data_IF_796800555685
#
_entry.id   IF_796800555685
#
_cell.length_a   1.000
_cell.length_b   1.000
_cell.length_c   1.000
_cell.angle_alpha   90.00
_cell.angle_beta   90.00
_cell.angle_gamma   90.00
#
_symmetry.space_group_name_H-M   'P 1'
#
loop_
_entity.id
_entity.type
_entity.pdbx_description
1 polymer ?
#
# COMPACT_ATOMS: atom_id res chain seq x y z
N UNK A 1 4.07 18.78 -6.12
CA UNK A 1 4.12 17.43 -6.87
C UNK A 1 4.92 16.28 -6.60
N UNK A 2 6.18 16.44 -7.19
CA UNK A 2 7.09 15.76 -6.96
C UNK A 2 8.13 15.54 -5.33
N UNK A 3 8.14 16.40 -4.91
CA UNK A 3 8.40 16.71 -3.56
C UNK A 3 7.52 15.57 -2.61
N UNK A 4 5.76 15.13 -2.50
CA UNK A 4 5.24 14.69 -2.01
C UNK A 4 5.67 13.35 -2.82
N UNK A 5 5.59 12.96 -3.96
CA UNK A 5 6.45 11.50 -4.34
C UNK A 5 7.33 11.01 -3.76
N UNK A 6 8.35 11.93 -3.79
CA UNK A 6 9.51 11.75 -3.17
C UNK A 6 9.53 11.40 -1.53
N UNK A 7 8.90 12.15 -0.61
CA UNK A 7 8.21 11.86 0.55
C UNK A 7 8.16 10.31 0.77
N UNK A 8 6.69 10.21 -0.17
CA UNK A 8 6.23 8.63 -0.41
C UNK A 8 7.89 8.02 -0.03
N UNK A 9 8.22 7.73 -1.20
CA UNK A 9 9.08 7.16 -1.86
C UNK A 9 10.43 6.82 -0.25
N UNK A 10 10.94 7.55 0.31
CA UNK A 10 11.64 7.72 1.30
C UNK A 10 10.67 6.91 2.72
N UNK A 11 9.62 7.41 2.30
CA UNK A 11 8.15 6.55 3.81
C UNK A 11 8.62 5.17 3.20
N UNK A 12 8.47 4.77 2.26
CA UNK A 12 8.44 2.96 1.87
C UNK A 12 9.95 2.69 1.98
N UNK A 13 10.93 3.18 1.50
CA UNK A 13 12.28 3.02 2.20
C UNK A 13 12.62 2.79 3.49
N UNK A 14 11.92 3.60 4.49
CA UNK A 14 12.55 4.09 5.61
C UNK A 14 11.53 3.56 6.73
N UNK A 15 10.28 3.55 6.87
CA UNK A 15 9.61 3.17 7.55
C UNK A 15 9.46 1.72 8.08
N UNK A 16 9.40 1.34 9.16
CA UNK A 16 9.32 0.05 9.81
C UNK A 16 7.59 -0.38 9.12
N UNK A 17 7.79 -1.54 9.13
CA UNK A 17 6.19 -2.49 8.18
C UNK A 17 5.23 -1.86 9.02
N UNK A 18 5.12 -1.81 10.26
CA UNK A 18 3.87 -1.77 10.88
C UNK A 18 2.82 -0.18 10.55
N UNK A 19 4.38 0.84 10.12
CA UNK A 19 3.78 2.31 9.77
C UNK A 19 3.99 2.45 8.23
N UNK A 20 4.33 1.49 7.49
CA UNK A 20 4.85 1.88 6.33
C UNK A 20 3.26 1.42 4.97
N UNK A 21 2.63 2.70 4.90
CA UNK A 21 1.62 2.81 4.20
C UNK A 21 1.16 1.71 3.05
N UNK A 22 2.34 2.22 2.34
CA UNK A 22 2.40 1.25 0.95
C UNK A 22 2.47 -0.41 1.37
N UNK A 23 3.66 -0.68 2.09
CA UNK A 23 3.58 -2.28 2.45
C UNK A 23 2.15 -2.75 2.76
N UNK A 24 1.40 -1.77 3.65
CA UNK A 24 0.00 -2.37 4.36
C UNK A 24 -0.87 -1.85 3.61
N UNK A 25 -0.99 -1.23 2.61
CA UNK A 25 -2.07 -1.57 1.03
C UNK A 25 -1.88 -2.23 0.70
N UNK A 26 -0.37 -2.85 0.09
CA UNK A 26 -0.36 -4.12 -0.50
C UNK A 26 -0.54 -5.32 -0.06
N UNK A 27 0.05 -6.11 1.25
CA UNK A 27 -1.13 -6.99 2.20
C UNK A 27 -2.11 -6.94 2.21
N UNK A 28 -2.51 -5.98 2.08
CA UNK A 28 -5.07 -6.10 2.30
C UNK A 28 -4.81 -6.29 0.82
N UNK A 29 -4.23 -5.90 0.04
CA UNK A 29 -4.76 -6.70 -1.57
C UNK A 29 -4.18 -8.30 -1.17
N UNK A 30 -2.93 -8.34 -1.15
CA UNK A 30 -2.86 -10.09 -0.83
C UNK A 30 -4.00 -10.40 -0.06
N UNK A 31 -4.22 -10.84 1.14
CA UNK A 31 -5.27 -10.51 1.84
C UNK A 31 -6.80 -11.04 1.02
N UNK A 32 -6.74 -9.76 0.42
CA UNK A 32 -8.19 -9.70 0.02
C UNK A 32 -8.40 -10.37 -0.94
N UNK A 33 -7.19 -10.70 -1.97
CA UNK A 33 -7.19 -11.45 -3.78
C UNK A 33 -6.85 -12.88 -2.77
N UNK A 34 -5.70 -13.39 -2.19
CA UNK A 34 -5.28 -14.70 -1.99
C UNK A 34 -6.04 -15.07 -0.48
N UNK A 35 -6.67 -15.50 0.34
CA UNK A 35 -7.43 -15.32 1.54
C UNK A 35 -8.78 -15.23 1.03
N UNK A 36 -9.14 -14.41 1.14
CA UNK A 36 -10.68 -13.77 0.48
C UNK A 36 -11.44 -14.00 -0.55
N UNK A 37 -10.55 -14.36 -1.35
CA UNK A 37 -11.19 -14.69 -3.25
C UNK A 37 -12.05 -13.32 -3.55
N UNK A 38 -11.40 -12.22 -3.17
CA UNK A 38 -12.21 -11.15 -3.73
C UNK A 38 -11.12 -10.35 -4.75
N UNK A 39 -10.93 -10.80 -6.08
CA UNK A 39 -10.03 -10.24 -7.39
C UNK A 39 -10.23 -8.96 -7.48
N UNK A 40 -11.31 -8.35 -7.66
CA UNK A 40 -11.63 -7.08 -8.10
C UNK A 40 -11.67 -6.17 -6.86
N UNK A 41 -11.20 -5.31 -7.30
CA UNK A 41 -10.83 -3.76 -6.34
C UNK A 41 -11.17 -2.65 -7.10
N UNK A 42 -12.27 -2.24 -6.32
CA UNK A 42 -12.51 -0.80 -6.74
C UNK A 42 -11.93 0.58 -6.19
N UNK A 43 -11.55 1.39 -6.95
CA UNK A 43 -11.02 2.58 -6.66
C UNK A 43 -11.92 3.44 -6.92
N UNK A 44 -12.24 4.32 -5.47
CA UNK A 44 -13.32 5.45 -5.98
C UNK A 44 -12.40 6.79 -5.24
N UNK A 45 -12.30 7.71 -6.38
CA UNK A 45 -11.84 8.83 -5.82
C UNK A 45 -12.78 9.44 -5.20
#
# INVERSE_FOLDING_TARGET
FLMGASFIDQHFFKAPYEENIPVLLGLLSIWNVSFLGHPARAILP
#
